data_IF_195611246630
#
_entry.id   IF_195611246630
#
_cell.length_a   1.000
_cell.length_b   1.000
_cell.length_c   1.000
_cell.angle_alpha   90.00
_cell.angle_beta   90.00
_cell.angle_gamma   90.00
#
_symmetry.space_group_name_H-M   'P 1'
#
loop_
_entity.id
_entity.type
_entity.pdbx_description
1 polymer ?
#
# COMPACT_ATOMS: atom_id res chain seq x y z
N UNK A 1 0.50 -15.57 2.99
CA UNK A 1 0.51 -13.80 3.18
C UNK A 1 1.94 -13.36 3.07
N UNK A 2 2.15 -12.79 2.02
CA UNK A 2 3.53 -11.83 1.75
C UNK A 2 3.18 -10.33 2.49
N UNK A 3 4.58 -10.21 3.44
CA UNK A 3 4.33 -9.03 4.34
C UNK A 3 5.89 -8.27 3.61
N UNK A 4 5.59 -6.78 3.72
CA UNK A 4 7.31 -6.43 3.37
C UNK A 4 8.46 -6.44 3.90
N UNK A 5 8.35 -7.36 4.99
CA UNK A 5 9.44 -7.45 5.59
C UNK A 5 9.92 -8.41 4.59
N UNK A 6 9.12 -9.23 4.04
CA UNK A 6 9.83 -10.92 3.43
C UNK A 6 10.90 -10.28 2.27
N UNK A 7 10.62 -8.83 1.35
CA UNK A 7 11.03 -7.96 0.75
C UNK A 7 11.84 -6.47 1.09
N UNK A 8 12.50 -6.89 2.33
CA UNK A 8 13.72 -6.30 2.61
C UNK A 8 13.24 -4.59 3.03
N UNK A 9 11.94 -4.09 2.96
CA UNK A 9 11.27 -3.25 2.72
C UNK A 9 11.18 -2.42 3.99
N UNK A 10 10.94 -3.03 4.89
CA UNK A 10 10.44 -2.35 6.12
C UNK A 10 11.63 -3.25 7.67
N UNK A 11 11.82 -2.43 8.41
CA UNK A 11 12.71 -3.05 9.46
C UNK A 11 11.60 -4.03 10.39
N UNK A 12 10.37 -3.55 10.35
CA UNK A 12 9.38 -4.64 11.50
C UNK A 12 8.37 -4.94 10.78
N UNK A 13 8.02 -6.38 10.77
CA UNK A 13 6.64 -6.51 10.46
C UNK A 13 5.52 -5.67 10.48
N UNK A 14 5.68 -5.09 11.79
CA UNK A 14 4.59 -4.30 12.11
C UNK A 14 4.06 -3.03 11.27
N UNK A 15 3.16 -2.45 11.45
CA UNK A 15 3.10 -1.02 11.10
C UNK A 15 3.46 0.12 12.46
N UNK A 16 4.19 0.95 11.84
CA UNK A 16 4.54 1.90 13.21
C UNK A 16 3.13 2.70 13.20
N UNK A 17 2.37 2.94 12.66
CA UNK A 17 1.01 3.64 12.69
C UNK A 17 -0.03 3.17 13.40
N UNK A 18 -0.17 1.36 13.45
CA UNK A 18 -1.11 0.63 13.50
C UNK A 18 -0.49 -0.52 14.53
N UNK A 19 -0.38 -0.34 16.23
CA UNK A 19 0.49 -0.90 16.71
C UNK A 19 0.04 -2.86 16.56
N UNK A 20 -1.49 -3.25 16.45
CA UNK A 20 -1.57 -4.38 15.96
C UNK A 20 -1.79 -5.17 14.58
N UNK A 21 -1.41 -4.49 13.98
CA UNK A 21 -1.39 -4.54 12.52
C UNK A 21 0.09 -4.93 11.77
N UNK A 22 0.17 -6.11 11.55
CA UNK A 22 1.24 -6.19 10.07
C UNK A 22 1.28 -5.02 8.92
N UNK A 23 2.21 -4.75 9.08
CA UNK A 23 2.59 -3.92 7.36
C UNK A 23 2.65 -4.31 6.31
N UNK A 24 1.94 -5.00 5.74
CA UNK A 24 1.08 -6.07 4.92
C UNK A 24 1.34 -4.97 3.51
N UNK A 25 1.45 -5.45 2.42
CA UNK A 25 1.52 -4.24 1.12
C UNK A 25 -0.07 -3.94 1.08
N UNK A 26 -0.99 -5.15 1.84
CA UNK A 26 -2.50 -4.89 1.52
C UNK A 26 -2.90 -3.64 2.79
N UNK A 27 -2.57 -4.07 3.84
CA UNK A 27 -2.87 -3.22 5.12
C UNK A 27 -2.00 -1.64 4.53
N UNK A 28 -0.70 -1.49 3.84
CA UNK A 28 -0.52 -0.08 3.55
C UNK A 28 -1.76 0.19 2.59
N UNK A 29 -1.61 -0.31 1.16
CA UNK A 29 -2.35 0.04 0.42
C UNK A 29 -3.74 0.34 0.40
N UNK A 30 -4.28 -0.49 1.13
CA UNK A 30 -6.18 -0.13 0.91
C UNK A 30 -6.55 -0.22 2.81
N UNK A 31 -6.14 -0.92 3.79
CA UNK A 31 -6.61 -0.96 5.22
C UNK A 31 -5.73 0.30 6.41
N UNK A 32 -4.83 0.73 5.84
CA UNK A 32 -3.58 1.80 7.28
C UNK A 32 -4.62 3.20 6.90
N UNK A 33 -5.30 3.47 8.40
CA UNK A 33 -6.56 4.29 8.25
C UNK A 33 -5.34 5.59 8.61
N UNK A 34 -3.57 5.38 8.60
CA UNK A 34 -3.07 7.04 8.48
C UNK A 34 -2.54 7.17 7.26
N UNK A 35 -2.75 6.30 5.91
CA UNK A 35 -2.62 7.02 4.53
C UNK A 35 -4.29 6.96 4.25
N UNK A 36 -5.31 7.10 4.60
CA UNK A 36 -6.52 7.25 4.07
C UNK A 36 -6.22 8.41 3.20
N UNK A 37 -5.86 9.84 3.53
CA UNK A 37 -5.92 10.68 1.92
C UNK A 37 -4.61 10.37 1.07
N UNK A 38 -3.86 9.49 1.26
CA UNK A 38 -3.22 8.94 -0.37
C UNK A 38 -4.04 7.61 -0.71
N UNK A 39 -4.88 7.26 0.15
CA UNK A 39 -5.85 6.30 -0.53
C UNK A 39 -7.17 7.03 -0.90
N UNK A 40 -7.51 7.80 -0.69
CA UNK A 40 -8.47 8.48 -1.57
C UNK A 40 -7.48 9.49 -2.61
N UNK A 41 -6.61 9.60 -2.75
CA UNK A 41 -6.05 10.29 -3.96
C UNK A 41 -5.91 8.88 -4.78
N UNK A 42 -5.10 7.62 -4.47
CA UNK A 42 -5.23 6.64 -5.27
C UNK A 42 -6.54 6.30 -6.18
N UNK A 43 -7.26 6.06 -5.07
CA UNK A 43 -8.49 5.72 -5.61
C UNK A 43 -9.03 6.45 -6.63
N UNK A 44 -8.78 8.16 -6.59
CA UNK A 44 -9.68 8.75 -7.51
C UNK A 44 -8.87 8.48 -8.88
N UNK A 45 -6.76 8.37 -8.93
CA UNK A 45 -6.51 8.25 -9.89
C UNK A 45 -6.90 6.86 -10.91
N UNK A 46 -6.83 5.74 -10.27
CA UNK A 46 -7.19 4.59 -10.30
C UNK A 46 -8.73 4.52 -10.91
N UNK A 47 -9.82 5.31 -10.63
CA UNK A 47 -11.12 5.61 -10.94
C UNK A 47 -11.82 4.60 -10.13
N UNK A 48 -11.27 3.70 -8.70
CA UNK A 48 -11.83 3.22 -7.84
C UNK A 48 -11.21 1.69 -8.04
N UNK A 49 -10.28 1.39 -9.20
CA UNK A 49 -10.03 0.13 -8.97
C UNK A 49 -8.83 -0.52 -7.76
N UNK A 50 -8.89 0.53 -6.66
CA UNK A 50 -7.73 0.18 -5.95
C UNK A 50 -8.13 -1.37 -4.83
N UNK A 51 -9.68 -0.99 -4.59
CA UNK A 51 -9.93 -2.46 -4.34
C UNK A 51 -9.48 -3.52 -4.70
N UNK A 52 -9.06 -3.60 -5.87
CA UNK A 52 -7.97 -4.58 -7.07
C UNK A 52 -6.88 -5.27 -6.74
N UNK A 53 -6.20 -4.94 -5.39
CA UNK A 53 -5.04 -5.18 -5.25
C UNK A 53 -3.84 -6.43 -6.31
N UNK A 54 -4.46 -7.08 -7.00
CA UNK A 54 -3.94 -7.95 -8.08
C UNK A 54 -3.65 -6.60 -9.54
N UNK A 55 -4.79 -6.26 -9.82
CA UNK A 55 -4.74 -4.85 -10.48
C UNK A 55 -3.31 -3.85 -10.70
N UNK A 56 -3.45 -3.69 -8.75
CA UNK A 56 -2.20 -2.43 -8.20
C UNK A 56 -1.05 -3.21 -8.44
N UNK A 57 -1.25 -4.61 -8.40
CA UNK A 57 0.58 -4.96 -7.97
C UNK A 57 0.90 -6.32 -9.72
N UNK A 58 -0.43 -6.53 -10.60
CA UNK A 58 -0.16 -7.18 -11.77
C UNK A 58 -0.22 -6.62 -12.95
N UNK A 59 -0.47 -5.05 -13.18
CA UNK A 59 -0.66 -4.49 -14.06
C UNK A 59 0.22 -3.21 -14.40
N UNK A 60 1.05 -2.87 -15.44
CA UNK A 60 2.30 -1.77 -15.47
C UNK A 60 1.86 -0.50 -14.73
N UNK A 61 0.59 -0.31 -15.17
CA UNK A 61 0.38 1.08 -14.83
C UNK A 61 -0.41 1.18 -13.12
N UNK A 62 -0.97 -0.07 -12.79
CA UNK A 62 -1.28 -0.36 -11.28
C UNK A 62 0.42 -0.17 -10.53
N UNK A 63 1.29 -0.94 -11.09
CA UNK A 63 2.75 -0.80 -10.33
C UNK A 63 3.29 0.46 -10.27
N UNK A 64 2.88 1.08 -11.49
CA UNK A 64 3.45 2.65 -11.43
C UNK A 64 2.75 3.69 -9.99
N UNK A 65 1.76 3.23 -9.79
CA UNK A 65 0.34 3.77 -8.93
C UNK A 65 0.74 3.28 -7.78
N UNK A 66 1.34 2.48 -7.65
CA UNK A 66 1.58 1.53 -5.73
C UNK A 66 3.03 2.15 -5.81
N UNK A 67 3.85 2.42 -6.83
CA UNK A 67 5.39 3.53 -6.54
C UNK A 67 5.08 4.64 -6.36
N UNK A 68 4.17 5.17 -6.80
CA UNK A 68 3.88 6.41 -6.65
C UNK A 68 3.70 7.01 -5.19
N UNK A 69 2.40 6.11 -4.94
CA UNK A 69 1.92 5.79 -3.15
C UNK A 69 2.83 5.77 -2.66
N UNK A 70 3.74 4.86 -2.83
CA UNK A 70 5.22 4.45 -1.37
C UNK A 70 5.68 5.60 -1.54
N UNK A 71 6.22 5.97 -2.65
CA UNK A 71 7.05 7.40 -2.66
C UNK A 71 6.67 8.82 -1.57
N UNK A 72 5.10 8.98 -2.34
CA UNK A 72 4.45 9.91 -1.22
C UNK A 72 4.37 9.77 -0.01
N UNK A 73 4.09 7.76 0.44
CA UNK A 73 4.25 7.69 2.23
C UNK A 73 5.47 8.00 2.96
N UNK A 74 6.27 7.71 1.86
CA UNK A 74 8.13 7.52 2.69
C UNK A 74 8.12 6.06 3.01
N UNK A 75 7.95 5.56 2.03
CA UNK A 75 7.83 3.58 1.98
C UNK A 75 9.03 2.93 1.07
#
# INVERSE_FOLDING_TARGET
HCNVFRINKAESPSCPHCLDWDETVTHLLLHCPHYTVYHNQLRHITRGKLRQIKWLLGDQKGIAHTLKFLHNTGR
#
